data_IF_599014245378
#
_entry.id   IF_599014245378
#
_cell.length_a   1.000
_cell.length_b   1.000
_cell.length_c   1.000
_cell.angle_alpha   90.00
_cell.angle_beta   90.00
_cell.angle_gamma   90.00
#
_symmetry.space_group_name_H-M   'P 1'
#
loop_
_entity.id
_entity.type
_entity.pdbx_description
1 polymer ?
#
# COMPACT_ATOMS: atom_id res chain seq x y z
N UNK A 1 21.98 -8.65 56.53
CA UNK A 1 22.28 -6.90 55.89
C UNK A 1 22.69 -7.36 54.07
N UNK A 2 21.62 -7.95 52.83
CA UNK A 2 21.87 -8.12 51.52
C UNK A 2 21.30 -6.68 50.84
N UNK A 3 22.31 -6.10 50.81
CA UNK A 3 22.04 -5.08 49.62
C UNK A 3 21.89 -5.30 48.04
N UNK A 4 20.87 -5.80 47.61
CA UNK A 4 20.38 -5.83 46.51
C UNK A 4 20.90 -4.92 45.19
N UNK A 5 21.98 -4.93 44.60
CA UNK A 5 22.20 -3.96 43.42
C UNK A 5 21.25 -4.26 42.37
N UNK A 6 20.44 -2.84 42.26
CA UNK A 6 19.67 -3.14 41.10
C UNK A 6 20.08 -2.52 39.70
N UNK A 7 20.38 -3.63 38.65
CA UNK A 7 21.31 -2.99 37.50
C UNK A 7 19.92 -2.53 36.57
N UNK A 8 20.22 -1.33 36.83
CA UNK A 8 19.78 -0.81 35.43
C UNK A 8 20.80 -0.83 33.96
N UNK A 9 20.35 -1.92 33.20
CA UNK A 9 21.00 -1.93 31.94
C UNK A 9 20.04 -0.84 31.21
N UNK A 10 20.67 0.39 30.77
CA UNK A 10 20.38 0.99 29.60
C UNK A 10 20.79 0.43 28.12
N UNK A 11 19.38 -0.19 27.81
CA UNK A 11 19.64 -0.57 26.39
C UNK A 11 19.36 1.11 25.53
N UNK A 12 20.55 0.60 25.01
CA UNK A 12 21.30 1.92 23.62
C UNK A 12 19.56 1.58 22.80
N UNK A 13 18.92 2.42 22.83
CA UNK A 13 17.69 2.43 21.96
C UNK A 13 18.57 2.88 20.38
N UNK A 14 18.70 1.81 19.45
CA UNK A 14 19.28 2.09 18.39
C UNK A 14 17.99 2.91 17.29
N UNK A 15 18.74 4.48 17.72
CA UNK A 15 18.09 4.91 16.15
C UNK A 15 17.94 5.10 15.41
N UNK A 16 16.85 5.98 15.27
CA UNK A 16 16.21 5.67 13.56
C UNK A 16 16.66 5.97 12.53
N UNK A 17 17.01 4.84 12.05
CA UNK A 17 17.88 4.93 10.83
C UNK A 17 16.43 5.27 9.55
N UNK A 18 17.12 6.00 8.83
CA UNK A 18 16.49 6.20 7.38
C UNK A 18 15.73 4.95 6.96
N UNK A 19 14.51 4.62 7.27
CA UNK A 19 14.11 2.93 6.75
C UNK A 19 13.03 3.44 5.65
N UNK A 20 13.42 2.02 4.43
CA UNK A 20 12.81 2.14 3.61
C UNK A 20 11.48 1.22 4.01
N UNK A 21 9.87 1.94 3.63
CA UNK A 21 8.76 1.37 4.17
C UNK A 21 7.83 0.87 2.99
N UNK A 22 8.14 -0.14 2.42
CA UNK A 22 7.23 -0.67 1.61
C UNK A 22 5.77 -1.31 1.65
N UNK A 23 5.03 -0.71 0.64
CA UNK A 23 3.50 -1.14 0.83
C UNK A 23 3.24 -2.55 0.03
N UNK A 24 2.42 -3.02 1.27
CA UNK A 24 2.14 -4.55 0.97
C UNK A 24 0.64 -4.69 0.13
N UNK A 25 -0.30 -3.85 -0.13
CA UNK A 25 -1.53 -3.90 -1.15
C UNK A 25 -1.20 -3.63 -2.14
N UNK A 26 -2.19 -4.22 -2.55
CA UNK A 26 -2.40 -3.51 -4.67
C UNK A 26 -3.37 -4.22 -4.89
N UNK A 27 -4.00 -3.29 -5.89
CA UNK A 27 -5.28 -3.29 -6.98
C UNK A 27 -5.09 -4.44 -7.74
N UNK A 28 -3.84 -4.63 -8.03
CA UNK A 28 -3.53 -5.54 -9.22
C UNK A 28 -4.65 -6.70 -9.72
N UNK A 29 -4.45 -7.04 -11.16
CA UNK A 29 -5.06 -7.95 -11.70
C UNK A 29 -4.87 -9.54 -11.36
N UNK A 30 -2.98 -10.32 -11.31
CA UNK A 30 -2.50 -10.48 -10.97
C UNK A 30 -2.42 -11.18 -9.81
N UNK A 31 -3.00 -10.78 -9.09
CA UNK A 31 -2.66 -11.25 -7.55
C UNK A 31 -4.05 -11.83 -6.98
N UNK A 32 -4.35 -13.40 -6.89
CA UNK A 32 -4.89 -14.33 -6.52
C UNK A 32 -6.21 -13.39 -5.43
N UNK A 33 -5.50 -12.86 -4.35
CA UNK A 33 -6.07 -12.49 -3.56
C UNK A 33 -7.08 -11.54 -3.51
N UNK A 34 -7.30 -10.67 -5.18
CA UNK A 34 -7.83 -9.82 -5.40
C UNK A 34 -9.39 -10.36 -6.00
N UNK A 35 -9.06 -11.88 -6.28
CA UNK A 35 -10.24 -12.50 -6.65
C UNK A 35 -11.31 -13.17 -6.29
N UNK A 36 -12.29 -13.51 -6.37
CA UNK A 36 -13.16 -14.19 -5.66
C UNK A 36 -12.94 -15.48 -5.61
N UNK A 37 -12.38 -16.57 -6.51
CA UNK A 37 -11.99 -17.31 -6.79
C UNK A 37 -10.58 -18.02 -6.33
N UNK A 38 -9.76 -16.93 -6.01
CA UNK A 38 -8.72 -17.00 -4.80
C UNK A 38 -7.93 -17.21 -6.04
N UNK A 39 -7.89 -17.40 -7.43
CA UNK A 39 -6.99 -17.41 -8.39
C UNK A 39 -6.95 -16.10 -9.30
N UNK A 40 -5.74 -16.14 -10.34
CA UNK A 40 -5.85 -15.57 -11.16
C UNK A 40 -6.84 -15.88 -12.43
N UNK A 41 -7.46 -15.24 -13.49
CA UNK A 41 -8.49 -15.52 -14.37
C UNK A 41 -7.75 -15.92 -15.28
N UNK A 42 -8.43 -16.98 -15.86
CA UNK A 42 -8.21 -18.09 -16.97
C UNK A 42 -8.91 -17.61 -18.67
N UNK A 43 -8.73 -18.71 -19.40
CA UNK A 43 -8.86 -18.49 -20.79
C UNK A 43 -10.23 -18.53 -20.74
N UNK A 44 -10.72 -19.51 -19.97
CA UNK A 44 -12.41 -19.80 -20.23
C UNK A 44 -13.38 -19.06 -18.86
N UNK A 45 -12.45 -17.85 -18.61
CA UNK A 45 -13.38 -16.98 -17.42
C UNK A 45 -13.97 -15.75 -18.09
N UNK A 46 -14.86 -15.66 -17.84
CA UNK A 46 -15.76 -14.10 -17.61
C UNK A 46 -15.83 -13.53 -16.99
N UNK A 47 -14.41 -12.50 -17.05
CA UNK A 47 -14.00 -11.37 -15.75
C UNK A 47 -14.87 -10.59 -15.45
N UNK A 48 -15.40 -10.24 -14.29
CA UNK A 48 -16.37 -9.59 -14.00
C UNK A 48 -15.37 -8.29 -13.07
N UNK A 49 -15.07 -7.18 -13.71
CA UNK A 49 -15.23 -5.83 -12.49
C UNK A 49 -16.68 -5.49 -12.68
N UNK A 50 -16.96 -5.55 -11.11
CA UNK A 50 -18.24 -4.72 -10.38
C UNK A 50 -18.38 -3.58 -10.98
N UNK A 51 -19.61 -3.52 -11.26
CA UNK A 51 -20.12 -1.66 -12.20
C UNK A 51 -19.51 -0.78 -11.14
N UNK A 52 -19.86 -0.94 -9.94
CA UNK A 52 -19.21 -0.06 -8.52
C UNK A 52 -18.27 0.26 -8.11
N UNK A 53 -16.87 -0.46 -9.00
CA UNK A 53 -15.69 -0.22 -8.74
C UNK A 53 -14.95 0.70 -9.09
N UNK A 54 -14.53 1.96 -8.19
CA UNK A 54 -13.95 2.95 -8.27
C UNK A 54 -12.31 3.38 -8.34
N UNK A 55 -11.34 2.29 -8.73
CA UNK A 55 -10.33 2.70 -8.08
C UNK A 55 -9.64 1.34 -9.15
N UNK A 56 -8.31 1.76 -9.63
CA UNK A 56 -7.54 1.83 -10.46
C UNK A 56 -7.00 0.35 -10.75
N UNK A 57 -7.39 -0.64 -11.65
CA UNK A 57 -7.02 -2.27 -11.51
C UNK A 57 -5.05 -2.32 -12.81
N UNK A 58 -4.42 -2.19 -12.15
CA UNK A 58 -3.31 -2.81 -12.86
C UNK A 58 -3.36 -4.25 -13.58
N UNK A 59 -2.73 -4.24 -15.38
CA UNK A 59 -2.98 -5.71 -15.67
C UNK A 59 -1.99 -5.51 -16.18
N UNK A 60 -1.81 -7.09 -15.64
CA UNK A 60 -0.44 -8.03 -15.89
C UNK A 60 0.38 -7.50 -17.43
N UNK A 61 1.69 -7.64 -16.97
CA UNK A 61 2.60 -7.29 -18.55
C UNK A 61 2.45 -8.51 -19.43
N UNK A 62 2.34 -9.88 -19.14
CA UNK A 62 2.11 -11.03 -19.57
C UNK A 62 0.58 -10.81 -20.58
N UNK A 63 0.46 -11.56 -21.42
CA UNK A 63 -0.86 -11.51 -22.26
C UNK A 63 -1.58 -12.12 -21.34
N UNK A 64 -2.86 -11.41 -21.51
CA UNK A 64 -4.01 -11.52 -20.87
C UNK A 64 -4.96 -12.83 -21.88
N UNK A 65 -5.67 -13.84 -21.61
CA UNK A 65 -5.93 -14.60 -22.47
C UNK A 65 -7.51 -15.27 -21.71
N UNK A 66 -8.65 -14.75 -22.08
CA UNK A 66 -9.92 -14.32 -21.29
C UNK A 66 -11.22 -15.07 -22.34
N UNK A 67 -12.35 -14.95 -21.63
CA UNK A 67 -13.65 -15.95 -22.33
C UNK A 67 -14.38 -14.10 -22.72
N UNK A 68 -14.43 -13.72 -21.50
CA UNK A 68 -15.18 -12.23 -21.93
C UNK A 68 -14.89 -11.33 -20.50
N UNK A 69 -14.48 -9.87 -20.50
CA UNK A 69 -14.77 -9.01 -20.03
C UNK A 69 -16.07 -7.92 -19.73
N UNK A 70 -16.16 -7.71 -18.03
CA UNK A 70 -17.07 -7.23 -18.25
C UNK A 70 -16.16 -5.81 -17.19
N UNK A 71 -16.68 -5.06 -17.87
CA UNK A 71 -15.83 -3.07 -17.20
C UNK A 71 -16.45 -2.77 -16.37
N UNK A 72 -15.98 -1.93 -15.25
CA UNK A 72 -16.71 -0.82 -14.36
C UNK A 72 -17.28 0.40 -14.68
N UNK A 73 -18.51 0.87 -14.49
CA UNK A 73 -18.93 2.12 -15.15
C UNK A 73 -17.63 3.62 -14.89
N UNK A 74 -17.12 3.42 -13.28
CA UNK A 74 -16.11 4.88 -13.46
C UNK A 74 -14.84 4.34 -12.69
N UNK A 75 -14.36 2.75 -12.55
CA UNK A 75 -12.99 2.89 -12.60
C UNK A 75 -12.31 3.05 -13.14
N UNK A 76 -10.79 2.13 -12.95
CA UNK A 76 -10.03 2.26 -14.74
C UNK A 76 -9.28 1.34 -14.47
N UNK A 77 -8.65 0.62 -15.49
CA UNK A 77 -7.65 -0.13 -15.91
C UNK A 77 -6.16 0.74 -16.60
N UNK A 78 -5.26 0.12 -15.74
CA UNK A 78 -3.85 0.43 -16.35
C UNK A 78 -3.18 -0.58 -17.05
N UNK A 79 -2.95 0.13 -18.21
CA UNK A 79 -2.58 -1.23 -19.25
C UNK A 79 -0.88 -0.88 -19.01
N UNK A 80 -0.27 -2.04 -18.86
CA UNK A 80 1.07 -2.36 -18.75
C UNK A 80 1.97 -1.75 -20.36
N UNK A 81 2.99 -1.38 -20.01
CA UNK A 81 4.09 -0.99 -21.29
C UNK A 81 4.13 -2.04 -22.33
N UNK A 82 2.98 -3.60 -22.06
CA UNK A 82 3.66 -4.46 -23.00
C UNK A 82 2.76 -5.83 -22.17
N UNK A 83 2.22 -6.77 -23.27
CA UNK A 83 0.95 -7.31 -23.21
C UNK A 83 -0.29 -6.95 -24.04
N UNK A 84 -1.08 -8.10 -24.31
CA UNK A 84 -2.01 -8.14 -25.05
C UNK A 84 -3.32 -8.61 -24.84
N UNK A 85 -4.73 -7.98 -24.88
CA UNK A 85 -6.22 -8.74 -24.42
C UNK A 85 -6.48 -9.85 -25.36
N UNK A 86 -6.31 -10.98 -24.93
CA UNK A 86 -7.01 -11.90 -26.28
C UNK A 86 -8.33 -12.49 -26.02
N UNK A 87 -9.20 -11.73 -26.40
CA UNK A 87 -11.01 -12.29 -25.89
C UNK A 87 -10.96 -13.54 -26.90
N UNK A 88 -10.99 -15.01 -26.33
CA UNK A 88 -11.57 -16.01 -26.95
C UNK A 88 -13.07 -16.60 -26.97
N UNK A 89 -13.41 -16.50 -28.30
CA UNK A 89 -14.89 -16.96 -28.11
C UNK A 89 -15.21 -18.63 -28.28
N UNK A 90 -13.88 -19.57 -28.17
CA UNK A 90 -13.97 -21.19 -28.23
C UNK A 90 -13.82 -21.19 -26.81
N UNK A 91 -14.85 -22.10 -26.00
CA UNK A 91 -14.86 -22.55 -24.90
C UNK A 91 -13.96 -23.62 -25.21
N UNK A 92 -12.85 -23.15 -24.92
CA UNK A 92 -11.86 -24.40 -24.71
C UNK A 92 -12.24 -24.88 -23.13
N UNK A 93 -11.93 -26.30 -23.46
CA UNK A 93 -11.75 -26.94 -22.93
C UNK A 93 -10.62 -27.24 -21.86
N UNK A 94 -10.21 -25.87 -21.40
CA UNK A 94 -8.70 -26.04 -21.01
C UNK A 94 -8.66 -26.28 -19.64
N UNK A 95 -7.11 -26.35 -18.62
CA UNK A 95 -7.11 -27.35 -17.99
C UNK A 95 -7.64 -26.49 -16.75
N UNK A 96 -8.39 -24.92 -16.66
CA UNK A 96 -9.29 -24.44 -15.98
C UNK A 96 -10.46 -24.52 -15.88
N UNK A 97 -11.13 -24.84 -14.62
CA UNK A 97 -12.82 -25.18 -14.74
C UNK A 97 -13.22 -23.58 -15.14
N UNK A 98 -12.93 -22.90 -15.24
CA UNK A 98 -13.56 -21.59 -15.65
C UNK A 98 -14.88 -20.72 -15.43
N UNK A 99 -15.33 -20.17 -15.80
CA UNK A 99 -16.92 -19.50 -15.74
C UNK A 99 -16.79 -18.29 -14.92
N UNK A 100 -17.54 -17.31 -14.38
CA UNK A 100 -17.56 -16.20 -13.75
C UNK A 100 -16.44 -15.87 -12.08
N UNK A 101 -15.76 -14.84 -12.54
CA UNK A 101 -14.44 -14.65 -11.89
C UNK A 101 -14.52 -13.24 -11.49
N UNK A 102 -14.96 -12.83 -10.05
CA UNK A 102 -15.50 -11.33 -10.21
C UNK A 102 -14.09 -10.98 -8.81
N UNK A 103 -13.72 -9.32 -9.60
CA UNK A 103 -12.85 -8.74 -8.93
C UNK A 103 -13.35 -8.42 -7.28
N UNK A 104 -13.40 -9.03 -6.41
CA UNK A 104 -13.64 -8.62 -4.57
C UNK A 104 -12.53 -7.52 -4.17
N UNK A 105 -11.84 -7.18 -4.28
CA UNK A 105 -10.95 -6.17 -3.60
C UNK A 105 -11.74 -4.74 -3.77
N UNK A 106 -12.29 -4.23 -2.71
CA UNK A 106 -13.08 -3.00 -2.90
C UNK A 106 -12.74 -2.44 -1.40
N UNK A 107 -11.78 -3.14 -0.31
CA UNK A 107 -11.54 -2.06 0.66
C UNK A 107 -10.65 -1.01 0.63
N UNK A 108 -10.85 0.55 0.72
CA UNK A 108 -9.59 1.13 0.64
C UNK A 108 -8.54 0.48 2.07
N UNK A 109 -6.97 0.54 1.63
CA UNK A 109 -6.59 0.58 2.53
C UNK A 109 -5.84 1.26 3.06
N UNK A 110 -5.49 1.54 5.02
CA UNK A 110 -5.26 2.86 5.41
C UNK A 110 -3.91 2.84 5.25
N UNK A 111 -3.02 4.04 5.10
CA UNK A 111 -1.69 4.92 5.37
C UNK A 111 -1.30 4.12 6.85
N UNK A 112 -2.42 4.64 7.64
CA UNK A 112 -1.89 4.24 9.27
C UNK A 112 -1.99 2.89 9.67
N UNK A 113 -2.50 2.10 9.01
CA UNK A 113 -2.32 0.43 9.61
C UNK A 113 -1.48 -0.45 9.01
N UNK A 114 -0.30 -0.85 10.12
CA UNK A 114 0.92 -0.99 10.37
C UNK A 114 1.22 -2.48 9.51
N UNK A 115 -0.32 -3.35 9.06
CA UNK A 115 -0.07 -4.25 8.66
C UNK A 115 0.16 -4.12 6.82
N UNK A 116 -0.41 -3.00 6.72
CA UNK A 116 -0.12 -2.37 5.12
C UNK A 116 1.41 -2.35 4.88
N UNK A 117 2.36 -2.30 6.17
CA UNK A 117 3.65 -1.69 5.12
C UNK A 117 4.72 -3.47 5.85
N UNK A 118 5.41 -3.32 5.60
CA UNK A 118 7.22 -4.06 5.45
C UNK A 118 7.94 -3.40 5.30
N UNK A 119 8.70 -3.04 6.55
CA UNK A 119 9.78 -2.35 6.92
C UNK A 119 11.37 -3.22 7.29
N UNK A 120 11.26 -4.36 7.10
CA UNK A 120 12.07 -5.29 7.91
C UNK A 120 12.30 -5.66 9.43
N UNK A 121 11.14 -4.92 9.84
CA UNK A 121 10.76 -5.08 11.53
C UNK A 121 10.47 -6.67 11.65
N UNK A 122 10.67 -6.59 13.10
CA UNK A 122 10.20 -8.06 14.06
C UNK A 122 9.31 -7.96 14.55
N UNK A 123 8.86 -8.76 15.24
CA UNK A 123 7.27 -8.97 16.34
C UNK A 123 7.47 -7.86 17.27
N UNK A 124 8.54 -7.45 17.49
CA UNK A 124 9.12 -6.39 18.69
C UNK A 124 9.50 -5.06 18.35
N UNK A 125 9.26 -5.09 16.92
CA UNK A 125 9.21 -3.36 16.32
C UNK A 125 7.63 -3.05 17.08
N UNK A 126 7.57 -1.64 17.82
CA UNK A 126 5.90 -1.19 17.72
C UNK A 126 5.76 -0.92 16.74
N UNK A 127 4.12 -0.77 16.85
CA UNK A 127 3.77 -0.18 15.42
C UNK A 127 3.67 0.78 14.70
N UNK A 128 4.05 2.12 15.32
CA UNK A 128 4.21 3.28 15.57
C UNK A 128 5.41 3.43 14.70
N UNK A 129 6.40 2.42 14.36
CA UNK A 129 7.63 2.50 13.90
C UNK A 129 7.47 1.57 12.28
N UNK A 130 6.67 0.64 12.53
CA UNK A 130 5.91 0.48 11.27
C UNK A 130 5.62 0.55 10.01
N UNK A 131 4.83 2.15 10.16
CA UNK A 131 3.79 3.10 9.79
C UNK A 131 5.32 4.01 9.14
N UNK A 132 5.62 4.83 7.94
CA UNK A 132 6.09 5.85 7.45
C UNK A 132 6.13 6.78 8.15
N UNK A 133 7.78 7.19 8.39
CA UNK A 133 7.66 8.67 9.56
C UNK A 133 8.31 9.08 8.42
N UNK A 134 8.68 10.51 8.87
CA UNK A 134 9.29 12.00 8.21
C UNK A 134 10.45 11.99 7.48
N UNK A 135 11.63 10.92 8.04
CA UNK A 135 12.71 10.71 6.99
C UNK A 135 12.89 9.01 6.38
N UNK A 136 11.32 8.33 6.28
CA UNK A 136 11.70 7.40 5.93
C UNK A 136 11.47 7.29 4.11
N UNK A 137 12.20 6.51 3.29
CA UNK A 137 11.70 6.36 2.18
C UNK A 137 10.34 4.79 2.11
N UNK A 138 9.42 5.58 1.36
CA UNK A 138 8.49 5.15 0.88
C UNK A 138 8.35 4.78 -0.10
N UNK A 139 8.15 2.78 -0.30
CA UNK A 139 8.10 2.57 -1.68
C UNK A 139 6.66 2.00 -1.86
N UNK A 140 6.44 2.35 -2.99
CA UNK A 140 5.30 1.62 -4.10
C UNK A 140 5.77 0.52 -4.76
N UNK A 141 5.71 -0.89 -4.70
CA UNK A 141 5.68 -1.59 -6.04
C UNK A 141 5.77 -0.96 -7.22
N UNK A 142 6.36 -1.67 -8.22
CA UNK A 142 6.75 -1.32 -9.20
C UNK A 142 5.45 -2.44 -10.07
N UNK A 143 5.27 -1.28 -11.43
CA UNK A 143 3.75 -2.45 -12.19
C UNK A 143 2.79 -2.77 -11.07
N UNK A 144 2.21 -1.96 -10.04
CA UNK A 144 1.33 -2.22 -9.62
C UNK A 144 0.23 -0.70 -9.30
N UNK A 145 -0.85 -1.10 -9.06
CA UNK A 145 -1.79 0.01 -8.42
C UNK A 145 -2.38 -0.27 -7.27
N UNK A 146 -2.76 0.96 -6.91
CA UNK A 146 -3.04 0.94 -5.36
C UNK A 146 -4.69 1.25 -4.99
N UNK A 147 -5.36 1.26 -3.80
CA UNK A 147 -6.51 2.36 -3.50
C UNK A 147 -6.33 2.39 -1.96
N UNK A 148 -5.91 3.61 -1.48
CA UNK A 148 -5.68 3.92 -0.30
C UNK A 148 -5.81 5.21 0.15
N UNK A 149 -6.31 5.30 1.44
CA UNK A 149 -6.66 6.25 2.75
C UNK A 149 -5.23 7.05 3.34
N UNK A 150 -5.17 8.12 2.54
CA UNK A 150 -3.94 9.05 3.02
C UNK A 150 -4.16 9.23 4.39
N UNK A 151 -3.52 9.77 5.09
CA UNK A 151 -3.41 10.14 6.89
C UNK A 151 -4.63 11.55 6.71
N UNK A 152 -5.65 11.60 7.93
CA UNK A 152 -6.15 12.65 8.22
C UNK A 152 -5.68 13.71 8.17
N UNK A 153 -4.22 14.13 8.22
CA UNK A 153 -3.44 15.22 8.74
C UNK A 153 -2.29 15.00 7.58
N UNK A 154 -1.74 16.28 7.29
CA UNK A 154 -0.36 16.37 6.72
C UNK A 154 0.55 15.46 7.28
N UNK A 155 0.96 14.61 6.76
CA UNK A 155 2.51 13.78 7.02
C UNK A 155 3.58 14.05 5.90
N UNK A 156 4.55 13.95 6.70
CA UNK A 156 5.96 14.26 5.97
C UNK A 156 6.53 12.82 5.58
N UNK A 157 7.26 12.42 4.69
CA UNK A 157 8.35 11.63 4.11
C UNK A 157 9.43 12.08 3.97
N UNK A 158 10.83 11.37 3.40
CA UNK A 158 11.95 12.01 3.20
C UNK A 158 11.88 11.92 1.31
N UNK A 159 11.00 10.91 1.17
CA UNK A 159 10.93 10.48 -0.61
C UNK A 159 9.83 9.37 -0.99
N UNK A 160 9.77 9.24 -1.77
CA UNK A 160 8.36 8.39 -2.52
C UNK A 160 9.11 7.40 -3.70
N UNK A 161 9.14 6.19 -3.64
CA UNK A 161 9.19 5.59 -4.67
C UNK A 161 7.81 5.44 -5.69
N UNK A 162 7.39 5.65 -7.14
CA UNK A 162 6.37 5.00 -7.15
C UNK A 162 6.75 4.74 -8.96
N UNK A 163 5.80 4.01 -9.71
CA UNK A 163 5.85 3.71 -10.67
C UNK A 163 7.58 3.41 -11.41
N UNK A 164 8.54 3.02 -10.55
CA UNK A 164 9.72 2.73 -10.25
C UNK A 164 10.73 4.16 -10.51
N UNK A 165 10.62 5.57 -9.93
CA UNK A 165 10.90 6.57 -9.93
C UNK A 165 10.45 7.18 -8.64
N UNK A 166 11.86 7.92 -8.09
CA UNK A 166 12.18 8.38 -6.78
C UNK A 166 11.38 9.91 -6.99
N UNK A 167 10.36 10.28 -6.32
CA UNK A 167 10.02 11.19 -6.26
C UNK A 167 10.08 12.00 -5.21
N UNK A 168 10.01 13.29 -4.82
CA UNK A 168 10.07 14.47 -3.58
C UNK A 168 9.26 15.76 -4.19
N UNK A 169 8.67 16.65 -3.07
CA UNK A 169 8.25 17.92 -3.48
C UNK A 169 7.10 18.15 -4.60
N UNK A 170 7.26 18.71 -5.70
CA UNK A 170 6.32 18.74 -6.56
C UNK A 170 5.92 17.28 -7.47
N UNK A 171 7.17 17.02 -7.77
CA UNK A 171 6.72 15.53 -8.36
C UNK A 171 6.09 14.86 -8.00
N UNK A 172 6.17 14.78 -6.32
CA UNK A 172 5.30 13.48 -6.01
C UNK A 172 3.96 14.52 -5.99
N UNK A 173 3.84 15.42 -5.46
CA UNK A 173 2.45 16.27 -5.71
C UNK A 173 1.51 16.33 -6.83
N UNK A 174 2.43 16.26 -8.11
CA UNK A 174 1.63 15.90 -9.89
C UNK A 174 1.14 14.58 -9.72
N UNK A 175 1.87 13.62 -9.38
CA UNK A 175 1.34 12.26 -9.39
C UNK A 175 0.14 12.25 -8.30
N UNK A 176 -0.13 13.02 -7.21
CA UNK A 176 -1.08 12.81 -6.48
C UNK A 176 -2.33 13.12 -7.19
N UNK A 177 -2.01 14.50 -7.57
CA UNK A 177 -3.37 15.62 -8.35
C UNK A 177 -3.69 14.48 -9.83
N UNK A 178 -2.60 13.46 -10.22
CA UNK A 178 -2.85 13.07 -11.50
C UNK A 178 -4.40 12.65 -11.63
N UNK A 179 -5.16 12.45 -12.71
CA UNK A 179 -5.98 11.49 -13.05
C UNK A 179 -6.18 9.98 -12.06
N UNK A 180 -4.81 9.33 -12.15
CA UNK A 180 -4.94 7.91 -11.54
C UNK A 180 -4.37 8.34 -10.29
N UNK A 181 -3.89 9.09 -9.79
CA UNK A 181 -3.52 9.83 -8.17
C UNK A 181 -5.05 9.99 -7.56
N UNK A 182 -5.56 10.63 -8.12
CA UNK A 182 -6.84 10.84 -7.61
C UNK A 182 -7.20 9.45 -7.12
N UNK A 183 -7.59 8.48 -8.01
CA UNK A 183 -8.32 7.04 -8.13
C UNK A 183 -7.02 6.04 -7.02
N UNK A 184 -6.11 6.39 -6.96
CA UNK A 184 -5.58 5.64 -5.96
C UNK A 184 -5.29 6.31 -4.40
N UNK A 185 -5.30 7.59 -4.49
CA UNK A 185 -5.49 8.12 -2.96
C UNK A 185 -6.55 8.81 -3.20
N UNK A 186 -7.96 8.50 -3.09
CA UNK A 186 -9.07 9.26 -2.95
C UNK A 186 -9.71 9.88 -1.71
N UNK A 187 -8.91 9.79 -0.49
CA UNK A 187 -9.16 10.26 0.81
C UNK A 187 -8.19 10.67 1.68
N UNK A 188 -8.09 11.62 2.63
CA UNK A 188 -7.43 12.05 3.35
C UNK A 188 -6.60 13.24 3.01
N UNK A 189 -5.57 13.71 3.61
CA UNK A 189 -4.54 15.02 3.41
C UNK A 189 -3.77 14.98 2.72
N UNK A 190 -2.35 15.49 2.24
CA UNK A 190 -1.28 15.16 1.42
C UNK A 190 -0.25 14.70 2.28
N UNK A 191 0.40 13.53 1.89
CA UNK A 191 1.69 13.24 2.22
C UNK A 191 2.35 13.67 1.49
N UNK A 192 3.62 14.78 1.98
CA UNK A 192 4.41 15.21 1.57
C UNK A 192 5.79 14.85 1.78
N UNK A 193 6.46 14.76 0.36
CA UNK A 193 7.98 13.96 -0.02
C UNK A 193 8.74 15.34 0.03
N UNK A 194 9.66 15.25 1.28
CA UNK A 194 10.24 17.05 1.21
C UNK A 194 11.65 16.43 0.37
N UNK A 195 12.25 15.60 0.69
CA UNK A 195 13.32 15.26 0.16
C UNK A 195 14.78 15.38 1.17
N UNK A 196 14.20 15.78 2.04
CA UNK A 196 15.06 15.77 3.31
C UNK A 196 15.71 14.63 3.68
N UNK A 197 16.80 14.24 3.97
CA UNK A 197 17.45 12.75 4.57
C UNK A 197 18.06 13.70 6.28
N UNK A 198 17.69 12.47 6.71
CA UNK A 198 18.14 12.51 8.68
C UNK A 198 19.62 12.36 8.66
N UNK A 199 20.28 14.11 8.78
CA UNK A 199 21.70 14.29 9.29
C UNK A 199 22.68 13.90 9.84
N UNK A 200 21.35 13.74 11.17
CA UNK A 200 22.25 13.08 12.44
C UNK A 200 21.27 12.38 13.13
N UNK A 201 22.06 10.68 12.82
CA UNK A 201 20.80 9.64 13.36
C UNK A 201 20.15 10.57 15.28
N UNK A 202 21.27 11.02 15.96
CA UNK A 202 20.51 11.25 17.12
C UNK A 202 19.60 12.33 17.47
N UNK A 203 18.68 12.94 15.74
CA UNK A 203 18.01 13.93 15.94
C UNK A 203 16.75 13.58 14.99
N UNK A 204 16.44 12.30 14.83
CA UNK A 204 15.55 11.85 14.27
C UNK A 204 14.82 10.73 14.69
N UNK A 205 15.39 10.67 16.27
CA UNK A 205 14.77 9.57 16.84
C UNK A 205 13.46 9.19 17.03
N UNK A 206 12.62 10.45 16.61
CA UNK A 206 11.33 9.99 16.89
C UNK A 206 10.30 10.58 15.61
N UNK A 207 9.52 9.20 15.16
CA UNK A 207 8.19 9.33 14.82
C UNK A 207 7.58 10.87 15.16
N UNK A 208 8.05 11.69 15.63
CA UNK A 208 7.58 12.76 16.30
C UNK A 208 5.94 13.50 15.64
N UNK A 209 5.99 13.65 14.01
CA UNK A 209 4.66 14.06 13.16
C UNK A 209 3.45 13.31 13.47
N UNK A 210 3.99 12.34 14.36
CA UNK A 210 2.43 11.65 14.72
C UNK A 210 1.91 12.66 16.20
N UNK A 211 0.19 13.69 14.96
CA UNK A 211 -0.75 14.41 16.46
C UNK A 211 -0.43 12.95 17.33
N UNK A 212 -0.36 14.05 18.50
CA UNK A 212 -0.28 13.63 20.12
C UNK A 212 -0.89 12.41 20.60
N UNK A 213 -2.21 12.28 19.42
CA UNK A 213 -3.38 11.34 19.67
C UNK A 213 -3.26 9.58 19.66
N UNK A 214 -2.01 9.07 18.91
CA UNK A 214 -1.25 8.04 19.17
C UNK A 214 -0.32 7.80 20.35
N UNK A 215 0.00 8.75 21.71
CA UNK A 215 0.45 8.54 22.66
C UNK A 215 -0.25 7.64 23.79
N UNK A 216 -0.90 7.36 23.67
CA UNK A 216 -2.15 6.15 24.27
C UNK A 216 -1.97 4.86 24.19
N UNK A 217 -0.90 4.25 23.00
CA UNK A 217 -1.03 2.94 22.75
C UNK A 217 0.01 1.75 23.82
N UNK A 218 0.53 2.98 24.66
CA UNK A 218 1.54 2.59 25.79
C UNK A 218 0.45 1.96 26.90
N UNK A 219 -0.92 2.33 26.53
CA UNK A 219 -2.18 1.72 28.10
C UNK A 219 -3.67 1.14 26.95
N UNK A 220 -3.09 0.52 26.72
CA UNK A 220 -4.55 -0.56 26.52
C UNK A 220 -5.53 -0.70 25.59
N UNK A 221 -5.67 -1.65 24.68
CA UNK A 221 -7.53 -1.20 23.79
C UNK A 221 -7.00 0.11 22.86
N UNK A 222 -7.09 -0.31 21.32
CA UNK A 222 -7.36 0.54 20.08
C UNK A 222 -8.13 -0.02 19.97
N UNK A 223 -9.42 -1.04 20.37
CA UNK A 223 -10.76 -0.97 19.81
C UNK A 223 -11.70 -0.09 20.05
N UNK A 224 -11.33 1.33 21.02
CA UNK A 224 -12.67 2.39 20.86
C UNK A 224 -12.33 3.52 20.30
N UNK A 225 -11.41 3.83 19.27
CA UNK A 225 -11.31 5.08 18.94
C UNK A 225 -11.52 5.07 17.31
N UNK A 226 -12.41 4.61 16.88
CA UNK A 226 -14.15 4.95 15.96
C UNK A 226 -15.47 4.99 16.51
N UNK A 227 -15.55 6.03 17.41
CA UNK A 227 -16.93 6.33 16.84
C UNK A 227 -16.77 7.77 16.86
#
# INVERSE_FOLDING_TARGET
>A
MFIGALFFTFFLINGGECAIKKWLRNTNYNNSKNWNKGRVPCLTDTVIFPKDLNMPVELPEDDMKIYELILPFDGGLIFPKKGEILLSNTKFHGKCEGGEITFKQRGIAKWLDYENWYSGSNEATPHTERIPCSFDHVEFPPNSSFYIELPPYTTTVSTVTIQGKNLSGRAWDEVLLSEIGLKEFPKGEFVVATGEKCERKDRCDECADFPTFCRPCAQQNCEDAVK
#
